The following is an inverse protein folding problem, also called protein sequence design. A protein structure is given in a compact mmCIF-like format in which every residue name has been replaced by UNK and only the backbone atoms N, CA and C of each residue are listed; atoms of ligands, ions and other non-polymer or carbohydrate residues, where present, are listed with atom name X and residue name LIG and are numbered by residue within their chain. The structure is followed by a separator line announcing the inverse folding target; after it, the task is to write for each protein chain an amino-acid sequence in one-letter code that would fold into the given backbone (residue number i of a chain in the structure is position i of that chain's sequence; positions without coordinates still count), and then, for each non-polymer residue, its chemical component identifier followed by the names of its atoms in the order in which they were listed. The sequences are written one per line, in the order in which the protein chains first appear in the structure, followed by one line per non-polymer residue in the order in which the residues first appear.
data_IF_874790600867
#
_entry.id   IF_874790600867
#
_cell.length_a   1.000
_cell.length_b   1.000
_cell.length_c   1.000
_cell.angle_alpha   90.00
_cell.angle_beta   90.00
_cell.angle_gamma   90.00
#
_symmetry.space_group_name_H-M   'P 1'
#
loop_
_entity.id
_entity.type
_entity.pdbx_description
1 polymer ?
#
# COMPACT_ATOMS: atom_id res chain seq x y z
N UNK A 1 18.21 29.73 15.12
CA UNK A 1 16.92 30.73 14.94
C UNK A 1 16.59 31.39 16.57
N UNK A 2 17.08 31.99 16.87
CA UNK A 2 16.84 32.74 18.36
C UNK A 2 15.38 32.84 18.10
N UNK A 3 14.75 31.42 18.67
CA UNK A 3 13.41 31.20 19.04
C UNK A 3 13.52 31.26 21.00
N UNK A 4 13.23 32.87 21.18
CA UNK A 4 13.27 32.93 22.38
C UNK A 4 11.58 32.65 22.97
N UNK A 5 12.13 31.03 23.45
CA UNK A 5 11.42 30.43 24.24
C UNK A 5 10.40 31.21 25.72
N UNK A 6 9.68 30.83 26.57
CA UNK A 6 8.69 31.12 27.54
C UNK A 6 9.88 31.19 28.57
N UNK A 7 11.24 30.84 28.21
CA UNK A 7 12.32 30.76 29.28
C UNK A 7 12.73 32.40 29.69
N UNK A 8 12.90 33.44 28.40
CA UNK A 8 12.93 34.85 28.46
C UNK A 8 12.27 35.35 29.65
N UNK A 9 11.01 34.63 29.96
CA UNK A 9 9.94 35.67 31.14
C UNK A 9 10.36 35.24 32.67
N UNK A 10 10.74 33.96 32.96
CA UNK A 10 11.29 33.42 34.18
C UNK A 10 12.14 34.15 34.88
N UNK A 11 13.31 35.00 34.12
CA UNK A 11 14.50 35.87 34.61
C UNK A 11 14.34 37.43 35.09
N UNK A 12 14.03 37.71 36.10
CA UNK A 12 14.91 38.82 37.04
C UNK A 12 15.32 38.35 38.32
N UNK A 13 16.24 39.55 38.03
CA UNK A 13 17.50 39.43 39.44
C UNK A 13 16.24 39.54 40.84
N UNK A 14 17.15 39.07 41.50
CA UNK A 14 16.44 39.07 43.13
C UNK A 14 16.10 40.11 43.38
N UNK A 15 14.58 40.33 43.83
CA UNK A 15 13.74 40.83 44.35
C UNK A 15 12.73 41.44 44.09
N UNK A 16 12.10 41.36 42.79
CA UNK A 16 10.85 41.48 42.68
C UNK A 16 9.97 40.67 42.59
N UNK A 17 9.08 40.78 42.78
CA UNK A 17 7.93 39.97 43.03
C UNK A 17 7.17 39.56 41.67
N UNK A 18 7.27 38.47 41.14
CA UNK A 18 7.03 38.09 39.52
C UNK A 18 5.80 38.57 38.75
N UNK A 19 5.68 39.20 38.06
CA UNK A 19 4.55 39.87 37.41
C UNK A 19 4.00 38.56 36.54
N UNK A 20 3.14 37.60 37.38
CA UNK A 20 2.24 36.80 36.76
C UNK A 20 1.18 36.88 35.86
N UNK A 21 0.48 38.30 36.26
CA UNK A 21 -0.71 38.87 35.54
C UNK A 21 -0.28 39.21 33.81
N UNK A 22 -0.84 38.40 33.17
CA UNK A 22 -0.95 38.30 31.86
C UNK A 22 -2.20 39.01 31.28
N UNK A 23 -2.08 40.52 31.47
CA UNK A 23 -3.42 41.36 31.20
C UNK A 23 -3.94 41.27 29.58
N UNK A 24 -4.84 41.11 29.09
CA UNK A 24 -5.56 40.97 27.77
C UNK A 24 -4.60 42.46 27.04
N UNK A 25 -4.38 43.32 27.48
CA UNK A 25 -4.25 44.92 27.19
C UNK A 25 -2.46 44.61 26.30
N UNK A 26 -1.90 43.52 26.81
CA UNK A 26 -0.29 43.50 26.72
C UNK A 26 -0.26 42.14 25.43
N UNK A 27 -0.45 42.92 24.09
CA UNK A 27 -1.09 41.46 23.43
C UNK A 27 0.39 41.28 22.82
N UNK A 28 1.32 41.81 22.74
CA UNK A 28 2.84 41.27 22.10
C UNK A 28 3.51 40.16 22.67
N UNK A 29 2.80 40.00 24.50
CA UNK A 29 3.22 39.32 25.25
C UNK A 29 2.71 37.81 25.33
N UNK A 30 1.34 38.22 25.08
CA UNK A 30 0.01 37.40 25.12
C UNK A 30 0.42 36.10 23.71
N UNK A 31 0.62 36.81 22.73
CA UNK A 31 1.19 36.01 21.37
C UNK A 31 2.21 35.37 21.38
N UNK A 32 3.61 35.51 22.15
CA UNK A 32 4.38 34.64 22.22
C UNK A 32 4.10 33.64 22.70
N UNK A 33 3.30 33.79 24.45
CA UNK A 33 3.24 32.42 24.91
C UNK A 33 2.03 31.58 24.59
N UNK A 34 1.34 32.22 23.12
CA UNK A 34 -0.13 30.90 22.85
C UNK A 34 0.14 30.09 21.66
N UNK A 35 1.60 29.99 21.16
CA UNK A 35 1.97 28.77 20.40
C UNK A 35 2.40 27.41 20.77
N UNK A 36 2.70 26.76 20.31
CA UNK A 36 3.32 25.08 20.66
C UNK A 36 4.67 26.11 20.55
N UNK A 37 5.36 26.11 21.74
CA UNK A 37 6.52 26.24 22.14
C UNK A 37 7.57 25.11 22.41
N UNK A 38 9.18 24.94 22.57
CA UNK A 38 9.98 24.14 23.17
C UNK A 38 9.49 23.26 24.40
N UNK A 39 8.94 24.33 25.22
CA UNK A 39 8.37 23.37 26.52
C UNK A 39 7.62 22.83 26.61
N UNK A 40 6.62 22.94 25.21
CA UNK A 40 5.64 22.28 25.72
C UNK A 40 5.58 20.55 25.03
N UNK A 41 6.89 20.10 24.74
CA UNK A 41 7.37 18.75 23.66
C UNK A 41 8.59 18.79 25.38
N UNK A 42 9.29 19.71 25.42
CA UNK A 42 10.66 18.70 26.47
C UNK A 42 10.58 19.28 27.99
N UNK A 43 9.37 20.12 28.30
CA UNK A 43 8.95 20.52 29.95
C UNK A 43 9.96 21.66 30.35
N UNK A 44 9.49 22.33 31.41
CA UNK A 44 10.01 23.36 31.56
C UNK A 44 11.84 23.21 31.69
N UNK A 45 12.37 24.66 31.71
CA UNK A 45 13.87 24.63 31.51
C UNK A 45 14.37 24.89 33.19
N UNK A 46 14.45 24.08 33.73
CA UNK A 46 15.09 24.85 35.07
C UNK A 46 15.30 23.51 36.16
N UNK A 47 15.78 23.57 37.22
CA UNK A 47 16.54 22.66 38.30
C UNK A 47 15.15 22.47 39.42
N UNK A 48 14.94 22.09 40.14
CA UNK A 48 14.15 22.08 41.57
C UNK A 48 14.52 23.59 42.44
N UNK A 49 15.52 23.79 41.76
CA UNK A 49 15.73 25.35 42.38
C UNK A 49 15.89 26.29 41.88
N UNK A 50 15.49 26.44 40.53
CA UNK A 50 14.76 27.65 39.72
C UNK A 50 15.96 27.98 38.95
N UNK A 51 17.27 27.30 38.57
CA UNK A 51 18.00 27.62 37.67
C UNK A 51 17.84 27.46 36.06
N UNK A 52 17.62 28.48 35.44
CA UNK A 52 17.07 27.95 34.33
C UNK A 52 18.64 27.58 33.64
N UNK A 53 18.41 26.80 32.81
CA UNK A 53 19.34 25.92 31.52
C UNK A 53 18.88 26.38 30.40
N UNK A 54 19.70 27.65 30.16
CA UNK A 54 20.08 28.65 28.91
C UNK A 54 20.27 27.82 27.63
N UNK A 55 21.48 26.91 27.85
CA UNK A 55 22.41 26.05 27.69
C UNK A 55 21.30 24.29 27.20
N UNK A 56 19.78 24.67 27.46
CA UNK A 56 19.38 23.10 27.37
C UNK A 56 20.20 21.74 27.23
N UNK A 57 21.01 21.79 27.98
CA UNK A 57 21.86 20.40 28.34
C UNK A 57 21.00 19.62 29.22
N UNK A 58 19.65 19.79 29.68
CA UNK A 58 18.96 18.90 30.12
C UNK A 58 17.63 18.53 30.00
N UNK A 59 17.77 18.87 28.78
CA UNK A 59 16.56 18.39 27.74
C UNK A 59 16.44 16.93 27.25
N UNK A 60 14.69 16.59 28.08
CA UNK A 60 14.23 15.56 27.62
C UNK A 60 14.06 15.25 26.42
N UNK A 61 14.97 14.03 25.43
CA UNK A 61 14.52 13.87 24.18
C UNK A 61 13.45 12.89 24.17
N UNK A 62 11.81 13.21 24.07
CA UNK A 62 10.68 12.19 23.93
C UNK A 62 10.56 11.75 22.82
N UNK A 63 10.50 10.75 22.52
CA UNK A 63 10.44 9.57 21.27
C UNK A 63 8.78 8.99 21.08
N UNK A 64 8.36 9.44 22.35
CA UNK A 64 6.99 8.60 22.42
C UNK A 64 5.72 9.77 21.60
N UNK A 65 4.86 8.87 20.82
CA UNK A 65 3.73 9.27 20.33
C UNK A 65 2.58 9.77 21.56
N UNK A 66 2.62 9.76 22.65
CA UNK A 66 2.24 10.13 23.89
C UNK A 66 2.67 11.62 23.87
N UNK A 67 3.76 12.39 23.22
CA UNK A 67 4.21 13.33 23.71
C UNK A 67 3.48 14.50 22.84
N UNK A 68 3.12 14.04 21.56
CA UNK A 68 2.64 14.86 20.52
C UNK A 68 0.97 14.26 20.96
N UNK A 69 0.61 13.62 21.39
CA UNK A 69 -0.62 13.10 22.02
C UNK A 69 -1.55 13.65 22.77
N UNK A 70 -0.71 14.62 23.98
CA UNK A 70 -1.64 15.90 24.99
C UNK A 70 -2.71 16.49 23.74
N UNK A 71 -1.62 16.86 22.60
CA UNK A 71 -2.33 18.17 21.79
C UNK A 71 -3.56 17.68 20.61
N UNK A 72 -2.91 16.22 19.84
CA UNK A 72 -3.31 15.19 19.19
C UNK A 72 -4.52 14.41 19.38
N UNK A 73 -5.07 14.34 20.17
CA UNK A 73 -5.73 13.35 20.56
C UNK A 73 -7.24 13.84 20.76
N UNK A 74 -8.06 14.67 20.01
CA UNK A 74 -9.17 15.07 20.05
C UNK A 74 -10.27 15.16 18.45
N UNK A 75 -11.73 14.95 18.84
CA UNK A 75 -11.84 14.47 17.63
C UNK A 75 -11.93 15.48 16.05
N UNK A 76 -11.51 16.32 16.43
CA UNK A 76 -10.88 17.58 15.34
C UNK A 76 -9.09 16.84 14.79
N UNK A 77 -8.88 16.37 15.70
CA UNK A 77 -7.05 15.83 15.65
C UNK A 77 -6.83 14.68 16.45
N UNK A 78 -7.86 13.27 15.79
CA UNK A 78 -7.56 11.98 16.00
C UNK A 78 -6.05 11.49 16.24
N UNK A 79 -5.26 11.97 15.67
CA UNK A 79 -4.03 11.23 15.30
C UNK A 79 -3.13 10.68 15.79
N UNK A 80 -3.27 10.44 17.43
CA UNK A 80 -2.96 9.75 18.66
C UNK A 80 -3.30 8.34 18.40
N UNK A 81 -5.12 8.61 18.81
CA UNK A 81 -5.98 7.47 18.59
C UNK A 81 -6.00 6.86 17.43
N UNK A 82 -5.45 7.50 16.18
CA UNK A 82 -5.92 6.46 14.71
C UNK A 82 -4.47 5.86 14.78
N UNK A 83 -3.28 6.77 15.41
CA UNK A 83 -2.43 5.57 15.29
C UNK A 83 -1.93 4.82 16.36
N UNK A 84 -2.21 4.54 17.33
CA UNK A 84 -2.74 3.69 18.41
C UNK A 84 -2.72 2.58 17.71
N UNK A 85 -4.52 2.72 16.89
CA UNK A 85 -4.38 1.74 16.00
C UNK A 85 -3.82 0.79 14.89
N UNK A 86 -3.23 1.42 14.43
CA UNK A 86 -2.06 1.07 13.38
C UNK A 86 -1.57 -0.13 13.60
N UNK A 87 -0.72 -0.40 12.48
CA UNK A 87 0.27 -1.68 12.81
C UNK A 87 1.77 -0.81 12.97
N UNK A 88 1.79 0.42 13.23
CA UNK A 88 3.00 1.25 13.34
C UNK A 88 3.11 1.03 15.18
N UNK A 89 2.12 1.40 15.73
CA UNK A 89 1.91 1.59 16.96
C UNK A 89 1.76 -0.09 17.97
N UNK A 90 1.72 -0.97 17.20
CA UNK A 90 1.65 -2.42 17.44
C UNK A 90 2.90 -3.13 17.63
N UNK A 91 3.97 -2.42 17.46
CA UNK A 91 5.19 -2.79 17.67
C UNK A 91 6.27 -4.31 17.66
N UNK A 92 7.58 -3.96 17.60
CA UNK A 92 8.31 -5.14 17.32
C UNK A 92 8.08 -6.64 18.02
N UNK A 93 7.70 -7.61 17.33
CA UNK A 93 7.49 -8.89 18.32
C UNK A 93 8.87 -9.22 19.64
N UNK A 94 8.58 -9.41 20.27
CA UNK A 94 9.76 -9.84 21.79
C UNK A 94 10.80 -10.69 21.02
N UNK A 95 10.97 -11.83 19.99
CA UNK A 95 12.07 -12.19 19.43
C UNK A 95 13.15 -11.56 18.45
N UNK A 96 12.46 -10.26 18.00
CA UNK A 96 13.19 -9.37 16.93
C UNK A 96 13.69 -8.21 17.93
N UNK A 97 13.39 -8.38 19.32
CA UNK A 97 14.52 -7.26 19.88
C UNK A 97 15.68 -7.83 20.10
N UNK A 98 16.21 -8.19 19.83
CA UNK A 98 17.97 -8.65 19.80
C UNK A 98 18.54 -8.18 18.70
N UNK A 99 19.16 -6.87 18.98
CA UNK A 99 20.09 -5.79 18.06
C UNK A 99 21.47 -6.85 17.82
N UNK A 100 22.17 -7.66 18.27
CA UNK A 100 22.74 -8.35 17.90
C UNK A 100 22.64 -9.81 17.03
N UNK A 101 21.64 -10.22 17.00
CA UNK A 101 20.96 -10.80 15.46
C UNK A 101 20.45 -10.05 14.67
N UNK A 102 19.80 -8.89 14.68
CA UNK A 102 18.45 -8.28 13.98
C UNK A 102 18.97 -6.55 13.67
N UNK A 103 19.82 -6.44 13.55
CA UNK A 103 20.64 -4.63 13.33
C UNK A 103 19.56 -4.18 12.21
N UNK A 104 19.70 -5.29 11.70
CA UNK A 104 19.51 -4.22 10.00
C UNK A 104 17.77 -4.01 10.01
N UNK A 105 17.04 -4.54 10.55
CA UNK A 105 15.81 -4.48 10.84
C UNK A 105 15.30 -3.43 11.89
N UNK A 106 15.77 -2.77 12.65
CA UNK A 106 16.33 -1.92 14.33
C UNK A 106 15.49 -0.77 13.53
N UNK A 107 16.38 -0.16 12.24
CA UNK A 107 15.61 1.26 11.60
C UNK A 107 13.81 1.44 11.06
N UNK A 108 13.62 0.09 10.76
CA UNK A 108 12.42 0.08 10.11
C UNK A 108 11.26 -0.20 11.26
N UNK A 109 11.71 -0.30 12.40
CA UNK A 109 10.72 -0.68 13.36
C UNK A 109 10.67 -0.13 14.71
N UNK A 110 11.96 0.88 15.30
CA UNK A 110 11.96 2.16 16.15
C UNK A 110 12.42 3.55 16.13
N UNK A 111 11.46 4.28 16.11
CA UNK A 111 11.67 5.52 16.42
C UNK A 111 13.03 6.09 16.22
N UNK A 112 14.05 5.83 17.27
CA UNK A 112 14.92 6.33 17.23
C UNK A 112 16.34 5.74 16.19
N UNK A 113 16.14 4.73 16.30
CA UNK A 113 17.02 4.25 14.92
C UNK A 113 16.31 4.33 13.29
N UNK A 114 15.55 5.10 13.51
CA UNK A 114 15.02 5.20 12.05
C UNK A 114 15.42 6.72 11.51
N UNK A 115 15.22 7.92 13.14
CA UNK A 115 15.58 9.37 13.24
C UNK A 115 17.15 9.26 12.78
N UNK A 116 18.38 8.62 14.00
CA UNK A 116 19.60 8.26 13.30
C UNK A 116 19.81 7.91 12.27
N UNK A 117 19.41 7.06 11.67
CA UNK A 117 19.44 6.83 10.09
C UNK A 117 19.33 7.60 9.10
N UNK A 118 17.93 8.33 9.40
CA UNK A 118 17.78 9.41 8.30
C UNK A 118 18.78 10.55 8.70
N UNK A 119 19.13 11.34 9.61
CA UNK A 119 20.20 11.95 9.89
C UNK A 119 21.68 12.09 9.74
N UNK A 120 22.18 10.19 9.73
CA UNK A 120 23.43 9.91 9.88
C UNK A 120 23.44 9.16 8.52
N UNK A 121 24.41 9.52 7.38
CA UNK A 121 24.60 8.60 6.44
C UNK A 121 25.74 7.50 6.78
N UNK A 122 26.38 7.36 7.86
CA UNK A 122 27.39 6.59 8.60
C UNK A 122 26.67 5.68 9.53
N UNK A 123 25.00 6.01 9.45
CA UNK A 123 24.01 5.32 10.42
C UNK A 123 24.91 3.34 10.67
N UNK A 124 25.52 3.14 11.65
CA UNK A 124 25.25 1.34 11.90
C UNK A 124 24.36 0.82 12.53
N UNK A 125 23.54 0.10 12.65
CA UNK A 125 22.30 -0.52 13.05
C UNK A 125 22.81 -1.22 14.25
N UNK A 126 23.86 -2.19 13.91
CA UNK A 126 24.36 -3.24 15.19
C UNK A 126 25.41 -2.06 16.23
N UNK A 127 25.60 -0.95 15.89
CA UNK A 127 26.47 0.10 17.09
C UNK A 127 25.77 0.89 17.33
N UNK A 128 24.65 0.90 17.15
CA UNK A 128 23.52 2.05 17.27
C UNK A 128 23.60 1.92 19.24
N UNK A 129 23.83 3.02 19.73
CA UNK A 129 23.77 3.47 21.01
C UNK A 129 22.97 4.19 21.89
N UNK A 130 21.53 3.81 22.57
CA UNK A 130 20.66 4.97 23.11
C UNK A 130 21.39 4.67 24.57
N UNK A 131 20.84 6.18 25.17
CA UNK A 131 20.88 6.43 26.59
C UNK A 131 19.95 5.20 27.17
N UNK A 132 20.23 4.37 28.33
CA UNK A 132 19.83 3.43 28.91
C UNK A 132 19.26 2.26 27.82
N UNK A 133 20.01 2.28 27.00
CA UNK A 133 19.70 0.69 26.33
C UNK A 133 18.52 0.45 25.44
N UNK A 134 19.07 -0.78 24.68
CA UNK A 134 17.59 -0.92 23.48
C UNK A 134 16.03 -1.04 23.97
N UNK A 135 15.48 -1.40 25.69
CA UNK A 135 14.60 -1.17 26.39
C UNK A 135 14.01 0.05 26.19
N UNK A 136 15.11 1.20 26.19
CA UNK A 136 14.03 2.02 25.98
C UNK A 136 13.77 2.75 24.35
N UNK A 137 13.71 1.81 23.46
CA UNK A 137 13.69 1.84 22.29
C UNK A 137 11.82 2.22 22.22
N UNK A 138 11.34 3.24 21.37
CA UNK A 138 10.25 3.36 21.17
C UNK A 138 10.41 2.86 19.94
N UNK A 139 9.03 2.14 19.36
CA UNK A 139 8.22 1.55 18.24
C UNK A 139 7.87 2.76 17.31
N UNK A 140 7.72 2.33 16.26
CA UNK A 140 7.16 3.86 14.98
C UNK A 140 6.35 4.90 15.11
N UNK A 141 7.27 5.77 15.73
CA UNK A 141 6.15 6.62 16.43
C UNK A 141 6.07 8.16 15.55
N UNK A 142 5.30 8.97 16.22
CA UNK A 142 4.91 10.63 14.89
C UNK A 142 6.17 10.72 14.79
N UNK A 143 7.39 11.26 15.83
CA UNK A 143 8.70 11.57 15.14
C UNK A 143 9.35 10.81 14.27
N UNK A 144 8.91 9.71 14.15
CA UNK A 144 10.02 9.17 12.58
C UNK A 144 9.60 9.60 11.67
N UNK A 145 8.26 10.16 11.25
CA UNK A 145 7.56 10.73 10.20
C UNK A 145 7.88 12.10 10.31
N UNK A 146 7.76 12.87 10.99
CA UNK A 146 7.79 14.19 11.01
C UNK A 146 8.88 14.81 12.03
N UNK A 147 9.19 15.63 11.40
CA UNK A 147 10.41 16.73 12.38
C UNK A 147 9.55 17.93 13.10
N UNK A 148 9.52 17.79 14.39
CA UNK A 148 9.35 18.96 15.06
C UNK A 148 9.52 20.19 15.49
N UNK A 149 11.28 20.08 14.17
CA UNK A 149 11.40 21.52 14.40
C UNK A 149 11.53 22.11 12.99
N UNK A 150 11.03 21.27 12.17
CA UNK A 150 11.09 21.56 10.59
C UNK A 150 10.25 22.78 10.45
N UNK A 151 10.40 23.08 8.98
CA UNK A 151 9.18 23.85 8.28
C UNK A 151 9.20 23.76 6.92
N UNK A 152 9.46 22.86 6.29
CA UNK A 152 10.37 22.80 4.87
C UNK A 152 9.23 21.76 4.38
N UNK A 153 8.22 21.30 4.49
CA UNK A 153 6.71 21.57 3.56
C UNK A 153 5.57 21.29 4.75
N UNK A 154 4.59 20.77 3.98
CA UNK A 154 3.03 21.75 4.84
C UNK A 154 2.54 20.25 5.56
N UNK A 155 3.38 19.57 5.92
CA UNK A 155 3.11 18.20 7.00
C UNK A 155 4.30 18.11 7.92
N UNK A 156 5.48 19.05 7.83
CA UNK A 156 6.82 18.75 8.37
C UNK A 156 7.67 17.21 8.73
N UNK A 157 7.07 16.79 7.36
CA UNK A 157 7.89 15.55 7.00
C UNK A 157 9.34 15.21 6.63
N UNK A 158 10.02 14.52 7.51
CA UNK A 158 11.33 14.35 7.33
C UNK A 158 11.17 14.13 5.52
N UNK A 159 12.64 14.85 5.55
CA UNK A 159 13.60 14.83 4.17
C UNK A 159 14.31 13.86 4.16
N UNK A 160 14.45 12.96 2.91
CA UNK A 160 15.21 11.32 2.86
C UNK A 160 16.16 12.01 2.48
N UNK A 161 17.16 11.72 3.04
CA UNK A 161 18.92 11.78 2.57
C UNK A 161 19.43 11.07 1.06
N UNK A 162 19.98 11.84 0.83
CA UNK A 162 21.03 11.58 -1.10
C UNK A 162 21.12 9.80 -0.99
N UNK A 163 20.36 9.50 -2.23
CA UNK A 163 20.80 8.23 -2.59
C UNK A 163 18.86 7.35 -2.10
N UNK A 164 18.31 8.25 -2.27
CA UNK A 164 16.48 8.22 -1.93
C UNK A 164 15.57 8.94 -3.07
N UNK A 165 16.55 9.23 -4.13
CA UNK A 165 15.67 10.25 -5.32
C UNK A 165 14.22 9.38 -5.82
N UNK A 166 13.17 10.37 -5.27
CA UNK A 166 12.23 9.95 -6.09
C UNK A 166 11.34 8.87 -5.36
N UNK A 167 11.78 8.23 -3.89
CA UNK A 167 10.68 7.77 -2.84
C UNK A 167 10.68 8.96 -1.88
N UNK A 168 9.39 8.54 -1.26
CA UNK A 168 8.97 8.84 -0.18
C UNK A 168 9.44 8.38 1.08
N UNK A 169 9.10 8.68 2.13
CA UNK A 169 9.12 8.24 3.62
C UNK A 169 8.84 6.73 3.63
N UNK A 170 7.39 6.59 3.16
CA UNK A 170 7.02 5.21 2.98
C UNK A 170 8.03 3.93 2.43
N UNK A 171 8.44 3.97 1.43
CA UNK A 171 9.14 3.29 0.82
C UNK A 171 10.75 3.07 1.81
N UNK A 172 10.88 4.15 2.54
CA UNK A 172 12.27 3.66 3.12
C UNK A 172 12.04 1.95 4.39
N UNK A 173 10.96 2.25 4.77
CA UNK A 173 10.82 0.59 5.30
C UNK A 173 9.61 -0.38 4.32
N UNK A 174 9.30 -0.07 3.51
CA UNK A 174 7.80 -0.53 3.02
C UNK A 174 8.82 -1.02 1.55
N UNK A 175 10.00 -1.59 1.44
CA UNK A 175 10.97 -2.10 -0.12
C UNK A 175 11.80 -3.37 1.03
N UNK A 176 11.86 -4.31 -0.16
CA UNK A 176 12.44 -5.47 0.03
C UNK A 176 13.98 -5.46 0.58
N UNK A 177 14.27 -4.37 0.62
CA UNK A 177 16.30 -4.07 0.79
C UNK A 177 17.05 -4.74 0.22
N UNK A 178 16.49 -5.75 -0.29
CA UNK A 178 17.49 -6.42 -1.14
C UNK A 178 17.73 -6.52 -2.78
N UNK A 179 19.50 -6.85 -3.14
CA UNK A 179 19.81 -6.65 -4.59
C UNK A 179 19.11 -7.60 -5.58
N UNK A 180 19.14 -9.11 -4.63
CA UNK A 180 18.59 -9.64 -5.62
C UNK A 180 17.32 -10.81 -5.09
N UNK A 181 16.69 -11.41 -5.51
CA UNK A 181 15.99 -12.39 -5.10
C UNK A 181 16.31 -13.83 -4.82
N UNK A 182 16.38 -14.26 -3.13
CA UNK A 182 15.77 -15.77 -3.11
C UNK A 182 14.54 -16.09 -2.93
N UNK A 183 14.29 -17.04 -4.06
CA UNK A 183 13.40 -17.78 -3.64
C UNK A 183 12.98 -19.06 -2.51
N UNK A 184 14.02 -18.86 -1.77
CA UNK A 184 14.07 -20.04 -0.87
C UNK A 184 13.76 -19.19 0.40
N UNK A 185 13.70 -18.40 0.25
CA UNK A 185 13.03 -17.32 1.73
C UNK A 185 11.40 -16.77 1.51
N UNK A 186 11.16 -16.34 2.39
CA UNK A 186 9.75 -15.29 2.66
C UNK A 186 10.34 -14.18 2.21
N UNK A 187 9.49 -13.43 1.03
CA UNK A 187 9.16 -12.45 0.53
C UNK A 187 8.99 -11.39 1.68
N UNK A 188 9.66 -10.19 1.99
CA UNK A 188 9.50 -9.78 3.19
C UNK A 188 9.05 -7.89 2.40
N UNK A 189 7.81 -7.22 2.95
CA UNK A 189 7.82 -6.17 3.11
C UNK A 189 7.89 -5.06 1.38
N UNK A 190 7.29 -5.98 0.33
CA UNK A 190 7.91 -5.42 -1.23
C UNK A 190 6.92 -4.43 -2.32
N UNK A 191 5.97 -3.91 -0.94
CA UNK A 191 5.03 -2.77 -1.58
C UNK A 191 5.57 -1.71 -2.46
N UNK A 192 6.67 -1.24 -2.10
CA UNK A 192 7.51 -0.24 -3.08
C UNK A 192 8.12 -0.79 -4.28
N UNK A 193 7.97 -1.87 -4.24
CA UNK A 193 8.80 -3.55 -5.66
C UNK A 193 8.10 -3.32 -6.49
N UNK A 194 6.73 -3.49 -5.68
CA UNK A 194 5.35 -3.85 -6.76
C UNK A 194 5.20 -2.80 -7.40
N UNK A 195 4.67 -1.71 -6.63
CA UNK A 195 4.09 -0.33 -7.16
C UNK A 195 5.46 0.22 -8.07
N UNK A 196 6.15 0.10 -8.24
CA UNK A 196 6.90 0.38 -8.94
C UNK A 196 7.70 -0.26 -10.47
N UNK A 197 7.18 -1.49 -9.86
CA UNK A 197 7.46 -2.46 -11.04
C UNK A 197 8.43 -3.28 -10.70
N UNK A 198 9.21 -3.00 -9.96
CA UNK A 198 10.39 -3.57 -9.81
C UNK A 198 10.76 -5.27 -9.87
N UNK A 199 11.65 -4.99 -10.63
CA UNK A 199 12.24 -7.18 -10.24
C UNK A 199 12.23 -7.87 -9.40
N UNK A 200 12.69 -6.83 -8.25
CA UNK A 200 12.63 -7.06 -6.90
C UNK A 200 11.24 -7.83 -5.94
N UNK A 201 9.96 -7.40 -7.00
CA UNK A 201 8.92 -8.01 -6.86
C UNK A 201 8.33 -9.12 -6.91
N UNK A 202 8.66 -10.50 -6.52
CA UNK A 202 8.22 -11.57 -6.84
C UNK A 202 9.21 -12.52 -7.86
N UNK A 203 9.12 -13.60 -7.81
CA UNK A 203 10.18 -14.09 -8.85
C UNK A 203 9.60 -14.00 -10.40
N UNK A 204 10.29 -13.14 -11.12
CA UNK A 204 10.05 -12.84 -12.49
C UNK A 204 10.88 -13.43 -13.24
N UNK A 205 9.83 -14.35 -14.29
CA UNK A 205 10.29 -15.38 -15.00
C UNK A 205 10.84 -15.33 -16.20
N UNK A 206 12.40 -15.19 -16.11
CA UNK A 206 13.53 -14.69 -17.57
C UNK A 206 13.06 -14.54 -18.72
N UNK A 207 12.00 -15.75 -18.63
CA UNK A 207 11.56 -16.43 -20.11
C UNK A 207 10.60 -15.64 -20.03
N UNK A 208 10.19 -14.78 -19.85
CA UNK A 208 8.69 -14.21 -19.81
C UNK A 208 8.97 -12.84 -19.66
N UNK A 209 8.17 -11.92 -20.25
CA UNK A 209 7.99 -10.47 -20.64
C UNK A 209 6.95 -9.75 -19.40
N UNK A 210 7.52 -9.00 -18.34
CA UNK A 210 6.71 -8.42 -17.42
C UNK A 210 6.44 -6.78 -17.66
N UNK A 211 7.23 -6.53 -18.90
CA UNK A 211 6.94 -5.14 -19.26
C UNK A 211 7.34 -3.93 -18.88
N UNK A 212 8.09 -4.42 -17.26
CA UNK A 212 8.61 -3.35 -16.47
C UNK A 212 7.10 -2.30 -16.24
N UNK A 213 5.91 -3.47 -15.98
CA UNK A 213 4.47 -2.79 -15.70
C UNK A 213 4.40 -1.68 -14.59
N UNK A 214 5.25 -0.83 -14.53
CA UNK A 214 5.14 0.33 -13.89
C UNK A 214 3.24 0.53 -12.91
N UNK A 215 3.08 0.66 -11.94
CA UNK A 215 1.90 0.84 -11.75
C UNK A 215 1.21 2.37 -12.30
N UNK A 216 0.20 2.64 -12.73
CA UNK A 216 -0.35 4.27 -12.80
C UNK A 216 -0.27 5.09 -11.67
N UNK A 217 -0.75 4.09 -10.39
CA UNK A 217 -0.38 4.66 -9.05
C UNK A 217 0.89 5.63 -8.57
N UNK A 218 2.20 5.05 -8.99
CA UNK A 218 2.89 5.75 -9.01
C UNK A 218 3.15 7.10 -9.79
N UNK A 219 2.24 7.67 -10.70
CA UNK A 219 2.20 8.89 -11.21
C UNK A 219 1.00 10.03 -10.07
N UNK A 220 0.78 9.54 -9.15
CA UNK A 220 0.12 10.47 -8.18
C UNK A 220 0.55 11.04 -7.00
N UNK A 221 0.24 12.19 -7.13
CA UNK A 221 1.55 13.49 -6.53
C UNK A 221 1.87 12.96 -4.88
N UNK A 222 0.94 12.52 -4.60
CA UNK A 222 1.38 11.62 -2.46
C UNK A 222 1.57 10.49 -2.84
N UNK A 223 1.77 9.58 -3.91
CA UNK A 223 1.76 8.43 -4.08
C UNK A 223 0.89 7.72 -2.93
N UNK A 224 1.48 6.88 -1.45
CA UNK A 224 0.80 5.73 -0.77
C UNK A 224 -0.22 7.11 0.02
N UNK A 225 0.15 8.18 0.25
CA UNK A 225 -0.47 9.00 0.92
C UNK A 225 -1.66 9.12 0.79
N UNK A 226 -1.89 9.23 -0.85
CA UNK A 226 -3.13 9.67 -1.45
C UNK A 226 -3.99 8.53 -0.99
N UNK A 227 -3.87 7.70 -0.88
CA UNK A 227 -4.84 6.16 -0.43
C UNK A 227 -4.77 5.98 0.86
N UNK A 228 -3.74 5.93 1.62
CA UNK A 228 -3.92 5.31 3.18
C UNK A 228 -3.73 6.89 3.88
N UNK A 229 -3.70 7.75 4.03
CA UNK A 229 -3.56 8.92 4.38
C UNK A 229 -4.59 10.43 4.13
N UNK A 230 -5.45 10.33 4.45
CA UNK A 230 -6.88 11.00 3.65
C UNK A 230 -7.41 11.94 5.16
N UNK A 231 -7.68 13.24 4.83
CA UNK A 231 -8.89 13.79 5.47
C UNK A 231 -10.14 13.50 5.21
N UNK A 232 -10.72 13.84 6.19
CA UNK A 232 -12.02 14.08 5.92
C UNK A 232 -12.83 15.01 6.53
N UNK A 233 -14.28 15.93 6.06
CA UNK A 233 -15.06 16.52 6.45
C UNK A 233 -15.33 16.01 7.95
N UNK A 234 -15.24 16.35 9.02
CA UNK A 234 -15.81 16.24 10.38
C UNK A 234 -17.21 16.73 10.53
N UNK A 235 -17.58 17.54 9.92
CA UNK A 235 -18.87 18.51 9.63
C UNK A 235 -19.53 18.62 8.46
N UNK A 236 -20.46 17.73 7.85
CA UNK A 236 -21.03 18.01 6.40
C UNK A 236 -21.40 19.42 6.82
N UNK A 237 -22.09 20.11 7.77
CA UNK A 237 -22.91 21.48 7.74
C UNK A 237 -21.93 22.14 8.13
N UNK A 238 -21.06 22.38 8.62
CA UNK A 238 -19.64 23.33 9.00
C UNK A 238 -19.13 23.66 7.98
N UNK A 239 -18.41 22.34 7.62
CA UNK A 239 -17.06 22.36 6.37
C UNK A 239 -15.70 22.16 7.00
N UNK A 240 -16.08 22.07 8.46
CA UNK A 240 -14.95 22.09 9.43
C UNK A 240 -14.02 20.53 9.05
N UNK A 241 -12.97 20.84 8.66
CA UNK A 241 -12.36 19.07 8.57
C UNK A 241 -11.68 18.37 9.38
N UNK A 242 -12.13 17.82 9.64
CA UNK A 242 -10.96 16.51 10.82
C UNK A 242 -10.00 16.33 9.84
N UNK A 243 -8.70 16.19 9.96
CA UNK A 243 -7.25 15.61 9.28
C UNK A 243 -7.38 14.06 10.13
N UNK A 244 -7.47 13.34 9.36
CA UNK A 244 -7.43 11.34 9.44
C UNK A 244 -6.36 10.94 9.16
N UNK A 245 -6.55 9.57 9.08
CA UNK A 245 -5.67 8.54 7.80
C UNK A 245 -4.82 8.05 8.98
N UNK A 246 -4.01 8.39 10.06
CA UNK A 246 -3.14 7.89 10.53
C UNK A 246 -3.15 6.61 11.27
N UNK A 247 -4.65 5.83 10.75
CA UNK A 247 -4.83 4.37 10.64
C UNK A 247 -3.55 3.65 9.90
N UNK A 248 -3.48 4.51 8.62
CA UNK A 248 -2.77 4.27 7.13
C UNK A 248 -3.56 2.64 6.67
N UNK A 249 -4.90 2.71 6.95
CA UNK A 249 -5.83 2.12 5.84
C UNK A 249 -5.98 2.59 4.91
N UNK A 250 -6.46 2.38 3.82
CA UNK A 250 -7.52 2.93 2.35
C UNK A 250 -8.69 3.27 2.52
N UNK A 251 -9.34 4.19 1.91
CA UNK A 251 -10.15 4.71 2.32
C UNK A 251 -10.89 4.78 0.53
N UNK A 252 -12.45 4.69 0.26
CA UNK A 252 -12.90 4.51 -0.80
C UNK A 252 -13.33 5.94 -1.43
N UNK A 253 -12.97 6.84 -0.12
CA UNK A 253 -13.04 8.37 -0.62
C UNK A 253 -12.06 8.86 -1.45
N UNK A 254 -10.74 8.28 -1.28
CA UNK A 254 -9.40 8.92 -1.77
C UNK A 254 -9.35 8.20 -3.27
N UNK A 255 -10.24 7.48 -3.71
CA UNK A 255 -10.36 6.47 -5.01
C UNK A 255 -10.96 7.64 -5.71
N UNK A 256 -12.27 8.46 -5.22
CA UNK A 256 -13.08 9.22 -5.73
C UNK A 256 -12.52 9.92 -6.69
N UNK A 257 -11.33 10.86 -6.55
CA UNK A 257 -10.64 11.38 -7.14
C UNK A 257 -10.39 11.90 -8.02
N UNK A 258 -9.68 9.90 -8.32
CA UNK A 258 -9.49 9.86 -10.13
C UNK A 258 -10.44 9.22 -10.68
N UNK A 259 -11.38 8.13 -9.69
CA UNK A 259 -12.04 7.45 -10.33
C UNK A 259 -13.62 8.24 -9.88
N UNK A 260 -13.87 8.79 -10.73
CA UNK A 260 -15.08 9.59 -10.68
C UNK A 260 -16.58 8.25 -10.90
N UNK A 261 -16.87 8.05 -11.19
CA UNK A 261 -17.60 6.31 -11.26
C UNK A 261 -17.11 5.37 -10.27
N UNK A 262 -17.07 5.83 -9.06
CA UNK A 262 -16.57 4.69 -7.79
C UNK A 262 -17.64 4.03 -7.71
N UNK A 263 -18.42 5.16 -6.96
CA UNK A 263 -20.02 5.07 -6.56
C UNK A 263 -20.86 4.29 -7.08
N UNK A 264 -20.73 4.60 -8.39
CA UNK A 264 -21.83 4.07 -8.91
C UNK A 264 -21.63 2.95 -9.82
N UNK A 265 -20.29 2.21 -9.73
CA UNK A 265 -20.28 0.88 -10.36
C UNK A 265 -19.41 -0.28 -8.79
N UNK A 266 -19.42 0.29 -7.72
CA UNK A 266 -19.06 -0.53 -6.59
C UNK A 266 -20.13 -0.05 -5.25
N UNK A 267 -20.54 -1.28 -4.55
CA UNK A 267 -20.83 -1.67 -3.53
C UNK A 267 -20.10 -0.91 -2.10
N UNK A 268 -19.53 -0.22 -2.05
CA UNK A 268 -18.84 0.70 -0.66
C UNK A 268 -19.44 0.54 0.77
N UNK A 269 -20.26 -0.11 0.72
CA UNK A 269 -20.91 -0.75 2.17
C UNK A 269 -20.37 -1.95 2.33
N UNK A 270 -19.80 -2.69 1.74
CA UNK A 270 -19.26 -4.22 1.56
C UNK A 270 -17.75 -4.08 1.78
N UNK A 271 -17.78 -4.37 2.87
CA UNK A 271 -15.59 -4.84 3.16
C UNK A 271 -14.91 -5.13 2.39
N UNK A 272 -15.45 -6.25 1.31
CA UNK A 272 -14.69 -7.18 0.61
C UNK A 272 -15.04 -6.57 -0.89
N UNK A 273 -15.58 -5.68 -1.07
CA UNK A 273 -15.75 -5.33 -2.18
C UNK A 273 -15.66 -4.24 -2.56
N UNK A 274 -15.47 -3.33 -1.78
CA UNK A 274 -15.25 -1.50 -1.39
C UNK A 274 -13.93 -1.35 -2.13
N UNK A 275 -12.92 -1.98 -2.38
CA UNK A 275 -11.75 -1.80 -3.18
C UNK A 275 -11.67 -2.82 -4.67
N UNK A 276 -12.72 -3.50 -4.85
CA UNK A 276 -12.59 -4.52 -6.33
C UNK A 276 -13.11 -3.89 -7.42
N UNK A 277 -12.25 -2.60 -7.90
CA UNK A 277 -12.92 -1.85 -8.69
C UNK A 277 -12.73 -2.60 -10.13
N UNK A 278 -13.97 -2.65 -10.72
CA UNK A 278 -14.09 -3.25 -12.33
C UNK A 278 -13.23 -4.64 -12.05
N UNK A 279 -13.88 -5.57 -10.79
CA UNK A 279 -13.24 -7.04 -10.39
C UNK A 279 -11.51 -7.02 -10.40
N UNK A 280 -11.26 -6.27 -10.48
CA UNK A 280 -9.03 -6.09 -9.91
C UNK A 280 -9.28 -7.38 -8.88
N UNK A 281 -9.70 -6.95 -7.90
CA UNK A 281 -9.06 -7.94 -6.64
C UNK A 281 -9.95 -9.17 -6.68
N UNK A 282 -11.35 -9.46 -7.55
CA UNK A 282 -11.68 -10.65 -7.62
C UNK A 282 -10.86 -11.67 -8.48
N UNK A 283 -10.13 -11.04 -9.64
CA UNK A 283 -9.55 -11.11 -10.15
C UNK A 283 -8.16 -12.33 -9.63
N UNK A 284 -7.48 -11.06 -8.95
CA UNK A 284 -6.49 -11.49 -8.32
C UNK A 284 -6.30 -12.86 -7.19
N UNK A 285 -7.57 -12.40 -6.34
CA UNK A 285 -7.78 -13.27 -5.63
C UNK A 285 -8.21 -14.72 -5.77
N UNK A 286 -8.68 -15.03 -7.15
CA UNK A 286 -9.27 -16.31 -7.79
C UNK A 286 -7.84 -16.79 -8.30
N UNK A 287 -6.70 -15.93 -8.60
CA UNK A 287 -5.46 -16.69 -9.06
C UNK A 287 -4.65 -17.11 -7.83
N UNK A 288 -4.71 -16.69 -7.15
CA UNK A 288 -4.13 -16.67 -5.42
C UNK A 288 -4.97 -18.13 -5.17
N UNK A 289 -6.25 -18.33 -5.32
CA UNK A 289 -6.54 -19.24 -4.95
C UNK A 289 -6.39 -20.74 -5.88
N UNK A 290 -6.28 -20.45 -6.77
CA UNK A 290 -5.60 -21.50 -8.29
C UNK A 290 -4.31 -21.79 -7.65
N UNK A 291 -3.95 -20.97 -7.49
CA UNK A 291 -2.29 -21.15 -7.12
C UNK A 291 -1.81 -21.77 -5.75
N UNK A 292 -2.78 -21.53 -4.72
CA UNK A 292 -2.78 -21.95 -3.61
C UNK A 292 -3.02 -23.80 -3.35
N UNK A 293 -4.09 -24.08 -5.03
CA UNK A 293 -4.50 -25.09 -4.97
C UNK A 293 -3.87 -26.28 -5.68
N UNK A 294 -2.91 -25.58 -7.16
CA UNK A 294 -1.80 -26.35 -7.26
C UNK A 294 -1.09 -26.64 -5.93
N UNK A 295 -0.21 -25.47 -5.71
CA UNK A 295 0.41 -25.80 -4.56
C UNK A 295 0.56 -27.14 -3.65
N UNK A 296 -0.65 -26.66 -2.88
CA UNK A 296 -1.56 -27.73 -2.03
C UNK A 296 -2.09 -28.94 -2.44
N UNK A 297 -1.71 -29.53 -3.48
CA UNK A 297 -1.68 -31.22 -4.57
C UNK A 297 -0.61 -30.87 -4.89
N UNK A 298 0.60 -30.70 -4.72
CA UNK A 298 2.16 -31.18 -5.05
C UNK A 298 2.46 -32.41 -4.49
N UNK A 299 3.14 -32.84 -5.21
CA UNK A 299 3.98 -34.19 -4.10
C UNK A 299 4.68 -34.12 -3.45
N UNK A 300 4.81 -34.56 -2.67
CA UNK A 300 6.26 -34.19 -1.38
C UNK A 300 7.66 -34.07 -2.48
N UNK A 301 7.39 -35.23 -3.44
CA UNK A 301 8.72 -34.67 -4.22
C UNK A 301 8.82 -33.40 -5.49
N UNK A 302 7.76 -32.68 -5.59
CA UNK A 302 7.32 -31.44 -6.33
C UNK A 302 8.07 -30.09 -5.52
N UNK A 303 7.33 -30.71 -4.37
CA UNK A 303 7.36 -29.42 -3.16
C UNK A 303 8.82 -29.05 -3.17
N UNK A 304 9.92 -29.42 -3.33
CA UNK A 304 11.42 -29.18 -3.30
C UNK A 304 11.97 -28.88 -4.28
N UNK A 305 10.95 -29.08 -5.65
CA UNK A 305 11.50 -28.28 -6.86
C UNK A 305 11.76 -26.75 -7.43
N UNK A 306 12.59 -26.37 -7.96
CA UNK A 306 12.63 -25.47 -8.01
C UNK A 306 11.36 -24.65 -8.77
N UNK A 307 10.69 -24.99 -9.34
CA UNK A 307 9.32 -24.28 -9.73
C UNK A 307 8.52 -23.89 -9.18
N UNK A 308 8.50 -25.02 -8.20
CA UNK A 308 7.44 -24.80 -6.69
C UNK A 308 7.60 -24.37 -5.75
N UNK A 309 8.87 -23.74 -5.59
CA UNK A 309 9.69 -22.56 -4.85
C UNK A 309 9.11 -21.35 -4.97
N UNK A 310 9.55 -20.83 -6.60
CA UNK A 310 9.10 -20.01 -7.25
C UNK A 310 7.95 -19.24 -7.02
N UNK A 311 7.27 -20.33 -7.43
CA UNK A 311 5.71 -20.43 -7.29
C UNK A 311 5.07 -20.14 -6.23
N UNK A 312 5.80 -20.50 -4.98
CA UNK A 312 5.14 -20.61 -3.52
C UNK A 312 5.50 -19.38 -3.27
N UNK A 313 6.98 -18.58 -3.11
CA UNK A 313 7.53 -17.41 -3.49
C UNK A 313 6.34 -16.44 -3.94
N UNK A 314 6.11 -16.20 -4.97
CA UNK A 314 5.14 -15.96 -5.83
C UNK A 314 4.16 -15.16 -5.19
N UNK A 315 3.17 -16.78 -4.95
CA UNK A 315 1.59 -17.06 -3.57
C UNK A 315 1.85 -15.81 -2.37
N UNK A 316 3.14 -15.88 -1.78
CA UNK A 316 3.69 -15.72 -0.62
C UNK A 316 3.14 -14.21 -0.88
N UNK A 317 4.20 -13.83 -1.79
CA UNK A 317 4.17 -12.14 -2.45
C UNK A 317 3.33 -11.64 -2.78
N UNK A 318 2.43 -12.00 -2.66
CA UNK A 318 0.73 -11.44 -3.79
C UNK A 318 -0.08 -11.13 -2.62
N UNK A 319 -0.19 -12.26 -1.25
CA UNK A 319 -0.61 -12.16 0.11
C UNK A 319 -0.15 -11.45 0.57
N UNK A 320 1.30 -11.33 1.58
CA UNK A 320 1.56 -10.68 1.87
C UNK A 320 1.74 -8.85 1.57
N UNK A 321 1.35 -8.75 -0.08
CA UNK A 321 1.61 -7.26 -0.16
C UNK A 321 0.17 -6.86 0.31
N UNK A 322 -0.97 -7.28 0.59
CA UNK A 322 -2.30 -7.17 0.71
C UNK A 322 -3.41 -6.08 0.17
N UNK A 323 -2.81 -5.78 -0.59
CA UNK A 323 -3.20 -4.74 -1.79
C UNK A 323 -4.73 -5.68 -2.86
N UNK A 324 -4.05 -7.13 -2.91
CA UNK A 324 -4.55 -7.94 -4.11
C UNK A 324 -4.86 -7.15 -5.56
N UNK A 325 -3.60 -6.51 -5.70
CA UNK A 325 -3.11 -6.33 -6.97
C UNK A 325 -4.00 -4.74 -7.05
N UNK A 326 -4.41 -3.85 -5.84
CA UNK A 326 -4.45 -2.59 -5.92
C UNK A 326 -3.20 -1.91 -6.35
N UNK A 327 -2.17 -1.98 -6.01
CA UNK A 327 -0.78 -1.33 -6.28
C UNK A 327 -0.47 -1.51 -7.39
N UNK A 328 -0.58 -3.05 -8.18
CA UNK A 328 0.00 -2.66 -9.48
C UNK A 328 -0.87 -4.36 -10.19
N UNK A 329 -2.17 -4.08 -10.99
CA UNK A 329 -2.61 -5.08 -11.29
C UNK A 329 -2.06 -5.81 -12.27
N UNK A 330 -1.41 -5.07 -13.22
CA UNK A 330 -1.24 -5.70 -14.44
C UNK A 330 0.40 -6.86 -14.57
N UNK A 331 1.01 -6.65 -12.92
CA UNK A 331 2.51 -7.01 -12.65
C UNK A 331 1.86 -8.37 -11.78
N UNK A 332 1.26 -7.80 -10.63
CA UNK A 332 0.74 -10.04 -9.98
C UNK A 332 -0.46 -10.43 -10.92
N UNK A 333 -1.08 -9.62 -11.62
CA UNK A 333 -1.71 -10.57 -12.82
C UNK A 333 -0.75 -11.83 -13.41
N UNK A 334 -0.13 -10.98 -14.31
CA UNK A 334 1.06 -12.01 -14.81
C UNK A 334 2.13 -13.02 -13.87
N UNK A 335 2.11 -12.33 -13.10
CA UNK A 335 3.04 -13.07 -11.79
C UNK A 335 2.75 -14.56 -11.51
N UNK A 336 1.03 -14.28 -11.07
CA UNK A 336 0.40 -15.63 -10.74
C UNK A 336 -0.41 -16.29 -12.04
N UNK A 337 -0.57 -15.70 -13.28
CA UNK A 337 -0.47 -16.51 -14.32
C UNK A 337 0.20 -16.89 -14.76
N UNK A 338 1.92 -16.83 -14.91
CA UNK A 338 2.97 -17.48 -15.36
C UNK A 338 3.04 -18.47 -14.05
N UNK A 339 3.46 -18.23 -12.59
CA UNK A 339 3.42 -19.45 -11.71
C UNK A 339 2.18 -20.93 -11.61
N UNK A 340 1.28 -20.23 -11.95
CA UNK A 340 -0.05 -20.74 -12.41
C UNK A 340 0.55 -22.07 -13.74
N UNK A 341 1.16 -21.67 -15.07
CA UNK A 341 1.62 -22.18 -15.92
C UNK A 341 2.70 -22.90 -16.04
N UNK A 342 3.76 -22.40 -14.72
CA UNK A 342 4.95 -23.12 -14.69
C UNK A 342 4.09 -24.55 -13.80
N UNK A 343 3.46 -24.49 -12.77
CA UNK A 343 3.13 -25.57 -12.05
C UNK A 343 2.09 -26.76 -12.66
N UNK A 344 1.16 -26.13 -13.88
CA UNK A 344 0.54 -27.10 -14.81
C UNK A 344 1.51 -27.92 -15.95
N UNK A 345 2.76 -27.11 -16.27
CA UNK A 345 3.57 -28.33 -17.70
C UNK A 345 4.31 -29.44 -16.88
N UNK A 346 4.32 -29.89 -15.60
CA UNK A 346 4.90 -31.13 -15.40
C UNK A 346 3.70 -32.11 -14.96
N UNK A 347 2.36 -31.91 -15.09
CA UNK A 347 1.26 -32.99 -14.75
C UNK A 347 1.07 -33.91 -16.02
N UNK A 348 1.63 -34.82 -16.60
CA UNK A 348 1.15 -35.12 -17.42
C UNK A 348 1.37 -36.62 -16.83
N UNK A 349 -0.18 -36.87 -16.13
CA UNK A 349 -0.68 -38.39 -16.44
C UNK A 349 -2.45 -37.78 -16.40
N UNK A 350 -3.00 -38.25 -17.45
CA UNK A 350 -4.07 -38.17 -17.94
C UNK A 350 -5.12 -38.11 -17.41
N UNK A 351 -5.89 -36.21 -16.81
CA UNK A 351 -7.17 -36.48 -16.86
C UNK A 351 -7.83 -35.16 -17.54
N UNK A 352 -8.88 -34.87 -17.92
CA UNK A 352 -9.34 -33.55 -18.74
C UNK A 352 -8.57 -32.28 -17.78
N UNK A 353 -7.93 -30.94 -18.24
CA UNK A 353 -7.76 -30.12 -17.83
C UNK A 353 -9.14 -29.26 -17.25
N UNK A 354 -8.76 -29.90 -16.21
CA UNK A 354 -10.13 -28.94 -15.11
C UNK A 354 -9.80 -27.55 -15.27
N UNK A 355 -10.84 -26.86 -15.58
CA UNK A 355 -10.35 -25.52 -15.95
C UNK A 355 -10.47 -24.57 -14.41
N UNK A 356 -9.83 -23.94 -13.68
CA UNK A 356 -9.50 -23.63 -12.67
C UNK A 356 -9.56 -21.90 -12.54
N UNK A 357 -9.62 -20.81 -13.49
CA UNK A 357 -9.84 -20.09 -14.03
C UNK A 357 -11.02 -19.52 -14.85
N UNK A 358 -11.38 -18.60 -14.82
CA UNK A 358 -12.49 -18.03 -15.57
C UNK A 358 -11.64 -17.32 -16.63
N UNK A 359 -11.39 -17.79 -18.12
CA UNK A 359 -10.54 -17.05 -18.81
C UNK A 359 -11.48 -16.58 -20.42
N UNK A 360 -11.75 -15.79 -20.60
CA UNK A 360 -11.93 -15.52 -22.65
C UNK A 360 -11.13 -15.15 -22.91
N UNK A 361 -10.35 -16.33 -23.75
CA UNK A 361 -9.33 -16.33 -24.62
C UNK A 361 -9.39 -15.19 -26.31
N UNK A 362 -8.81 -14.82 -26.41
CA UNK A 362 -8.48 -14.18 -27.96
C UNK A 362 -8.64 -15.07 -28.98
N UNK A 363 -10.49 -14.70 -30.01
CA UNK A 363 -11.10 -15.49 -30.82
C UNK A 363 -9.61 -15.54 -32.24
N UNK A 364 -9.92 -17.14 -32.54
CA UNK A 364 -8.81 -17.42 -33.64
C UNK A 364 -9.53 -17.88 -34.68
N UNK A 365 -9.70 -17.49 -36.31
CA UNK A 365 -8.03 -16.43 -36.25
C UNK A 365 -8.90 -15.20 -35.96
N UNK A 366 -7.48 -14.07 -35.78
CA UNK A 366 -8.49 -12.53 -35.79
C UNK A 366 -7.08 -11.86 -36.46
N UNK A 367 -7.05 -11.22 -37.91
CA UNK A 367 -8.48 -11.19 -38.25
C UNK A 367 -9.55 -11.87 -38.78
N UNK A 368 -10.62 -12.31 -38.79
CA UNK A 368 -11.37 -13.50 -39.55
C UNK A 368 -11.93 -12.73 -40.37
N UNK A 369 -12.58 -14.07 -41.07
CA UNK A 369 -13.37 -13.84 -42.37
C UNK A 369 -14.12 -15.23 -42.67
N UNK A 370 -15.36 -15.58 -42.44
CA UNK A 370 -16.48 -15.09 -41.89
C UNK A 370 -16.58 -15.87 -40.61
N UNK A 371 -15.93 -16.72 -40.53
CA UNK A 371 -15.86 -17.15 -39.18
C UNK A 371 -15.12 -17.14 -38.40
N UNK A 372 -15.19 -17.11 -37.15
CA UNK A 372 -14.05 -17.28 -35.87
C UNK A 372 -14.59 -18.36 -34.81
N UNK A 373 -13.38 -18.38 -34.29
CA UNK A 373 -13.85 -19.66 -32.88
C UNK A 373 -13.65 -18.46 -31.40
N UNK A 374 -14.05 -18.55 -30.50
CA UNK A 374 -14.19 -18.01 -29.35
C UNK A 374 -13.70 -19.19 -28.55
N UNK A 375 -12.54 -18.95 -27.72
CA UNK A 375 -12.42 -20.14 -26.36
C UNK A 375 -12.59 -19.51 -25.54
N UNK A 376 -12.80 -20.09 -24.13
CA UNK A 376 -13.65 -19.80 -22.63
C UNK A 376 -13.50 -20.81 -21.81
N UNK A 377 -12.88 -20.72 -20.70
CA UNK A 377 -13.05 -21.59 -19.60
C UNK A 377 -13.88 -20.87 -18.02
N UNK A 378 -14.65 -21.66 -17.75
CA UNK A 378 -15.19 -21.60 -16.81
C UNK A 378 -14.73 -22.62 -15.65
N UNK A 379 -14.49 -22.13 -14.55
CA UNK A 379 -13.86 -22.87 -13.29
C UNK A 379 -15.38 -23.52 -11.99
N UNK A 380 -16.04 -22.85 -12.25
CA UNK A 380 -17.18 -23.24 -11.35
C UNK A 380 -18.43 -23.11 -11.99
N UNK A 381 -19.71 -23.83 -12.00
CA UNK A 381 -21.42 -23.58 -12.58
C UNK A 381 -21.39 -22.28 -12.62
N UNK A 382 -21.73 -21.87 -13.82
CA UNK A 382 -22.50 -20.72 -13.74
C UNK A 382 -22.90 -19.97 -14.74
N UNK A 383 -24.71 -19.44 -14.49
CA UNK A 383 -24.77 -18.71 -15.95
C UNK A 383 -23.97 -18.04 -16.59
N UNK A 384 -23.67 -18.02 -17.70
CA UNK A 384 -22.91 -17.86 -19.13
C UNK A 384 -23.43 -16.95 -20.01
N UNK A 385 -22.90 -15.54 -20.22
CA UNK A 385 -23.81 -14.63 -21.20
C UNK A 385 -22.52 -14.13 -21.93
N UNK A 386 -22.72 -14.44 -23.48
CA UNK A 386 -21.66 -14.14 -24.11
C UNK A 386 -22.01 -12.77 -24.84
N UNK A 387 -21.64 -11.65 -25.49
CA UNK A 387 -22.73 -11.20 -25.96
C UNK A 387 -21.13 -10.59 -27.43
N UNK A 388 -21.59 -9.93 -28.59
CA UNK A 388 -21.52 -9.44 -29.49
C UNK A 388 -21.94 -7.95 -29.40
N UNK A 389 -20.58 -7.05 -29.45
CA UNK A 389 -21.25 -5.74 -29.97
C UNK A 389 -20.59 -5.25 -30.90
N UNK A 390 -20.95 -4.21 -32.04
CA UNK A 390 -20.41 -3.30 -33.06
C UNK A 390 -19.17 -2.35 -31.85
N UNK A 391 -18.53 -1.64 -33.16
CA UNK A 391 -17.77 -0.33 -32.58
C UNK A 391 -18.55 0.53 -32.77
N UNK A 392 -19.73 0.84 -32.04
CA UNK A 392 -20.63 1.97 -31.52
C UNK A 392 -21.24 1.41 -30.15
N UNK A 393 -21.08 0.43 -29.68
CA UNK A 393 -21.17 -0.52 -28.34
C UNK A 393 -22.83 -0.58 -28.98
N UNK A 394 -22.93 -1.09 -30.15
CA UNK A 394 -24.75 -1.76 -30.13
C UNK A 394 -24.05 -3.07 -30.04
N UNK A 395 -25.32 -4.11 -29.70
CA UNK A 395 -25.32 -5.13 -29.21
C UNK A 395 -25.83 -6.15 -30.97
N UNK A 396 -25.08 -6.51 -30.88
CA UNK A 396 -25.11 -7.46 -32.19
C UNK A 396 -25.84 -8.47 -32.38
N UNK A 397 -24.93 -9.17 -31.19
CA UNK A 397 -25.75 -10.58 -31.29
C UNK A 397 -25.34 -10.80 -29.73
N UNK A 398 -26.40 -11.90 -29.39
CA UNK A 398 -25.89 -12.86 -27.89
C UNK A 398 -25.56 -14.16 -28.49
N UNK A 399 -24.59 -14.69 -28.58
CA UNK A 399 -23.98 -15.89 -29.23
C UNK A 399 -24.45 -16.73 -27.79
N UNK A 400 -24.19 -16.80 -26.25
CA UNK A 400 -24.38 -17.64 -25.30
C UNK A 400 -25.01 -16.85 -24.66
N UNK A 401 -26.02 -17.19 -23.75
CA UNK A 401 -27.11 -17.31 -22.40
C UNK A 401 -27.05 -18.33 -21.83
N UNK A 402 -26.38 -19.16 -21.68
CA UNK A 402 -26.99 -20.48 -20.83
C UNK A 402 -26.14 -20.97 -19.42
N UNK A 403 -26.65 -21.74 -18.31
CA UNK A 403 -26.26 -22.05 -17.30
C UNK A 403 -24.76 -23.13 -17.55
N UNK A 404 -23.59 -23.18 -17.60
CA UNK A 404 -22.55 -24.10 -17.87
C UNK A 404 -22.32 -25.21 -16.57
N UNK A 405 -21.82 -25.79 -16.53
CA UNK A 405 -21.07 -26.93 -15.46
C UNK A 405 -19.42 -26.40 -15.81
N UNK A 406 -18.94 -26.67 -14.40
CA UNK A 406 -16.74 -26.61 -15.02
C UNK A 406 -16.40 -27.10 -15.89
N UNK A 407 -15.77 -26.31 -16.96
CA UNK A 407 -15.34 -26.83 -18.23
C UNK A 407 -14.90 -25.94 -19.06
N UNK A 408 -14.60 -26.57 -19.79
CA UNK A 408 -13.50 -25.22 -21.22
C UNK A 408 -14.16 -25.66 -22.55
N UNK A 409 -14.97 -24.56 -23.35
CA UNK A 409 -15.60 -24.52 -23.58
C UNK A 409 -15.42 -23.88 -25.76
N UNK A 410 -15.81 -23.69 -26.38
CA UNK A 410 -15.52 -23.45 -27.84
C UNK A 410 -17.24 -22.90 -28.42
N UNK A 411 -16.84 -21.92 -28.99
CA UNK A 411 -18.24 -21.18 -29.79
C UNK A 411 -17.36 -20.49 -31.04
N UNK A 412 -18.43 -21.15 -31.85
CA UNK A 412 -17.93 -20.55 -33.31
C UNK A 412 -19.07 -19.21 -33.92
N UNK A 413 -18.30 -18.73 -33.99
CA UNK A 413 -18.97 -16.75 -34.71
C UNK A 413 -19.30 -17.25 -36.27
N UNK A 414 -20.11 -16.80 -36.78
CA UNK A 414 -20.37 -16.76 -38.33
C UNK A 414 -20.95 -15.09 -38.11
N UNK A 415 -20.18 -14.43 -39.21
CA UNK A 415 -20.38 -13.09 -39.47
C UNK A 415 -20.29 -12.79 -40.56
N UNK A 416 -21.29 -13.38 -41.39
CA UNK A 416 -21.65 -13.70 -43.37
C UNK A 416 -22.31 -12.09 -42.94
N UNK A 417 -23.30 -11.79 -42.56
CA UNK A 417 -23.88 -10.88 -42.57
C UNK A 417 -23.89 -9.16 -42.05
N UNK A 418 -22.92 -9.31 -41.37
CA UNK A 418 -22.18 -8.25 -40.62
C UNK A 418 -20.99 -7.25 -41.79
N UNK A 419 -20.41 -5.96 -41.32
CA UNK A 419 -20.27 -5.21 -42.36
C UNK A 419 -17.60 -5.76 -41.78
N UNK A 420 -17.36 -5.62 -42.42
CA UNK A 420 -16.04 -5.61 -42.35
C UNK A 420 -15.74 -4.12 -41.00
N UNK A 421 -14.76 -4.56 -40.43
CA UNK A 421 -14.70 -3.82 -38.83
C UNK A 421 -14.54 -4.05 -38.05
N UNK A 422 -14.29 -3.62 -36.37
CA UNK A 422 -14.06 -3.81 -35.66
C UNK A 422 -15.27 -4.29 -34.76
N UNK A 423 -15.40 -5.50 -33.93
CA UNK A 423 -16.20 -5.98 -32.93
C UNK A 423 -16.21 -5.89 -31.47
N UNK A 424 -16.66 -5.69 -30.93
CA UNK A 424 -15.53 -6.21 -29.42
C UNK A 424 -16.95 -7.67 -29.02
N UNK A 425 -16.48 -8.16 -28.52
CA UNK A 425 -17.47 -9.76 -27.49
C UNK A 425 -17.31 -9.74 -26.05
N UNK A 426 -17.80 -9.45 -25.07
CA UNK A 426 -17.93 -9.85 -23.73
C UNK A 426 -18.32 -11.26 -23.29
N UNK A 427 -17.95 -11.15 -22.13
CA UNK A 427 -18.37 -12.54 -21.63
C UNK A 427 -18.40 -12.29 -20.19
N UNK A 428 -19.74 -12.84 -19.70
CA UNK A 428 -20.44 -12.21 -18.39
C UNK A 428 -20.90 -13.43 -17.69
N UNK A 429 -20.68 -13.15 -16.22
CA UNK A 429 -21.06 -14.32 -15.31
C UNK A 429 -21.37 -13.64 -13.92
N UNK A 430 -22.17 -13.85 -13.43
CA UNK A 430 -22.03 -13.42 -11.77
C UNK A 430 -20.69 -12.52 -11.02
N UNK A 431 -19.54 -13.24 -11.04
CA UNK A 431 -18.31 -12.44 -10.50
C UNK A 431 -17.44 -12.61 -11.22
N UNK A 432 -17.45 -12.65 -12.53
CA UNK A 432 -16.44 -12.34 -13.60
C UNK A 432 -17.35 -11.85 -15.04
N UNK A 433 -16.36 -10.61 -15.45
CA UNK A 433 -16.47 -9.97 -16.84
C UNK A 433 -15.17 -10.04 -17.58
N UNK A 434 -15.02 -10.18 -19.08
CA UNK A 434 -13.85 -9.94 -19.90
C UNK A 434 -14.23 -9.37 -20.69
N UNK A 435 -13.76 -8.55 -21.29
CA UNK A 435 -13.91 -7.81 -22.57
C UNK A 435 -12.54 -8.08 -23.82
N UNK A 436 -13.00 -8.27 -25.11
CA UNK A 436 -12.22 -8.96 -26.24
C UNK A 436 -12.39 -8.02 -27.31
N UNK A 437 -11.63 -7.52 -28.76
CA UNK A 437 -12.04 -7.27 -29.36
C UNK A 437 -11.24 -7.75 -30.97
N UNK A 438 -12.07 -8.11 -31.84
CA UNK A 438 -11.63 -8.92 -32.97
C UNK A 438 -12.06 -8.14 -33.83
N UNK A 439 -11.13 -8.21 -35.51
CA UNK A 439 -11.55 -7.91 -36.43
C UNK A 439 -11.72 -8.24 -37.54
N UNK A 440 -13.01 -8.46 -38.39
CA UNK A 440 -13.83 -8.86 -39.47
C UNK A 440 -13.30 -7.84 -40.77
N UNK A 441 -12.39 -8.96 -41.43
CA UNK A 441 -12.08 -8.60 -42.84
C UNK A 441 -12.81 -9.41 -43.74
N UNK A 442 -13.46 -8.65 -44.88
CA UNK A 442 -14.45 -9.44 -45.86
C UNK A 442 -13.25 -9.49 -47.18
#
# INVERSE_FOLDING_TARGET
MNNGGADEFVSHASGETPDYYISPENSARWNLLTNVQCEACHGPVGDQEGILDWNHTTRITNYSSQNCGVCHQSEHHPYLSEWEESGHASGAPAWFKNREANSDCFYCHFAQDFVAFLNNPSYDAGNFQIEGGDENLQDITCVACHNPHGNNNTANLKNLPQGFEGKIICDVCHTVQETEIDFHDTPHHTTSELLSGSKLFGWQYPEEDYGQAKSFHVLIRERCVACHVHSTPYNAATGETAVTGHKFEPRVEACVECHPDYYDVLNISDPEKRFDYRGAQTLIKGLIQNLETLLSNASSADSNSDRFLKANYNLIAAKAEGSFGIHNTKLVQKLLEDSIAKMTVASVENNDEIPVVHNLSQNYPNPFNPTTTIKFTIPEASNIKIIIYNALGKEVKTLMDEFKERGSYTLEWNATNLSSGIYIYKMETQNFFDVKKMLLLK
#
